data_IF_704618931640
#
_entry.id   IF_704618931640
#
_cell.length_a   1.000
_cell.length_b   1.000
_cell.length_c   1.000
_cell.angle_alpha   90.00
_cell.angle_beta   90.00
_cell.angle_gamma   90.00
#
_symmetry.space_group_name_H-M   'P 1'
#
loop_
_entity.id
_entity.type
_entity.pdbx_description
1 polymer ?
#
# COMPACT_ATOMS: atom_id res chain seq x y z
N UNK A 1 -29.74 -34.45 -2.41
CA UNK A 1 -28.63 -33.93 -2.14
C UNK A 1 -27.57 -34.80 -1.58
N UNK A 2 -26.17 -34.67 -2.72
CA UNK A 2 -25.14 -35.52 -2.45
C UNK A 2 -24.04 -34.96 -2.10
N UNK A 3 -23.76 -33.49 -1.61
CA UNK A 3 -22.97 -32.97 -1.41
C UNK A 3 -23.43 -32.04 0.32
N UNK A 4 -22.35 -31.21 0.77
CA UNK A 4 -22.89 -29.61 1.58
C UNK A 4 -21.08 -29.39 1.71
N UNK A 5 -21.71 -28.34 2.68
CA UNK A 5 -20.77 -27.45 2.70
C UNK A 5 -20.42 -27.13 4.37
N UNK A 6 -18.86 -27.50 4.88
CA UNK A 6 -18.73 -27.48 6.09
C UNK A 6 -18.42 -26.25 6.41
N UNK A 7 -18.71 -24.76 7.07
CA UNK A 7 -18.15 -23.83 7.51
C UNK A 7 -17.81 -24.09 8.82
N UNK A 8 -16.91 -22.88 9.52
CA UNK A 8 -16.27 -22.51 10.03
C UNK A 8 -15.08 -23.54 10.68
N UNK A 9 -14.46 -24.21 10.17
CA UNK A 9 -13.06 -24.91 9.95
C UNK A 9 -12.02 -24.22 10.86
N UNK A 10 -10.98 -24.01 11.27
CA UNK A 10 -9.88 -22.94 11.31
C UNK A 10 -9.17 -23.64 10.41
N UNK A 11 -8.01 -22.30 9.58
CA UNK A 11 -7.39 -22.99 8.48
C UNK A 11 -6.26 -23.69 9.10
N UNK A 12 -5.35 -24.50 8.24
CA UNK A 12 -3.95 -25.31 8.26
C UNK A 12 -4.48 -26.38 9.28
N UNK A 13 -6.07 -26.77 9.40
CA UNK A 13 -5.96 -27.71 10.06
C UNK A 13 -6.50 -29.05 9.53
N UNK A 14 -6.13 -29.79 9.93
CA UNK A 14 -6.30 -31.75 9.50
C UNK A 14 -7.87 -31.56 10.00
N UNK A 15 -8.51 -32.09 9.14
CA UNK A 15 -9.74 -32.87 9.60
C UNK A 15 -10.21 -34.08 9.35
N UNK A 16 -10.70 -35.01 10.27
CA UNK A 16 -11.58 -36.27 9.57
C UNK A 16 -12.92 -36.44 9.70
N UNK A 17 -12.92 -36.55 8.32
CA UNK A 17 -14.78 -36.40 8.01
C UNK A 17 -15.26 -37.96 7.29
N UNK A 18 -16.53 -38.59 8.51
CA UNK A 18 -17.08 -39.33 8.15
C UNK A 18 -18.21 -39.30 7.53
N UNK A 19 -18.54 -40.28 6.46
CA UNK A 19 -20.03 -39.96 6.29
C UNK A 19 -20.64 -41.71 6.34
N UNK A 20 -22.14 -41.49 7.16
CA UNK A 20 -22.84 -42.39 7.43
C UNK A 20 -23.91 -42.66 6.15
N UNK A 21 -24.64 -43.69 5.91
CA UNK A 21 -25.22 -44.33 5.38
C UNK A 21 -26.43 -44.22 6.35
N UNK A 22 -28.22 -43.60 6.77
CA UNK A 22 -28.78 -43.92 7.57
C UNK A 22 -29.98 -44.78 6.82
N UNK A 23 -31.02 -45.39 7.89
CA UNK A 23 -32.42 -45.24 7.31
C UNK A 23 -32.79 -45.69 8.86
N UNK A 24 -34.46 -46.42 8.91
CA UNK A 24 -35.26 -47.05 9.39
C UNK A 24 -34.53 -47.77 10.56
N UNK A 25 -33.32 -48.56 10.19
CA UNK A 25 -33.06 -49.77 10.83
C UNK A 25 -31.38 -49.24 11.52
N UNK A 26 -30.85 -48.26 11.38
CA UNK A 26 -29.82 -48.34 11.66
C UNK A 26 -28.69 -47.75 10.75
N UNK A 27 -27.64 -47.96 10.88
CA UNK A 27 -26.35 -46.96 9.94
C UNK A 27 -25.62 -47.87 9.01
N UNK A 28 -25.12 -47.30 8.25
CA UNK A 28 -23.38 -47.74 7.63
C UNK A 28 -22.01 -47.80 8.72
N UNK A 29 -21.24 -48.79 8.43
CA UNK A 29 -20.08 -48.37 8.39
C UNK A 29 -19.74 -47.03 7.78
N UNK A 30 -18.87 -46.14 8.14
CA UNK A 30 -18.99 -44.85 7.47
C UNK A 30 -17.84 -44.84 6.67
N UNK A 31 -18.00 -43.87 5.43
CA UNK A 31 -17.05 -43.72 4.61
C UNK A 31 -15.91 -42.45 5.40
N UNK A 32 -14.54 -42.61 5.63
CA UNK A 32 -13.50 -41.63 6.52
C UNK A 32 -12.49 -40.93 5.64
N UNK A 33 -12.47 -39.89 5.23
CA UNK A 33 -11.34 -39.47 4.39
C UNK A 33 -11.13 -37.91 5.30
N UNK A 34 -9.56 -37.79 5.32
CA UNK A 34 -8.78 -36.49 5.52
C UNK A 34 -9.33 -35.35 5.07
N UNK A 35 -9.26 -34.23 5.39
CA UNK A 35 -8.85 -33.05 4.58
C UNK A 35 -7.97 -32.14 5.52
N UNK A 36 -6.88 -31.42 4.66
CA UNK A 36 -6.35 -29.98 5.42
C UNK A 36 -6.87 -28.70 4.89
N UNK A 37 -7.66 -27.82 5.81
CA UNK A 37 -8.00 -26.54 5.68
C UNK A 37 -6.78 -25.75 5.08
N UNK A 38 -7.14 -24.98 3.97
CA UNK A 38 -6.37 -24.25 3.36
C UNK A 38 -6.10 -22.70 4.66
N UNK A 39 -4.70 -21.88 4.30
CA UNK A 39 -4.73 -20.71 5.07
C UNK A 39 -5.34 -19.43 4.59
N UNK A 40 -5.85 -19.15 5.50
CA UNK A 40 -6.46 -17.54 5.44
C UNK A 40 -5.86 -16.40 4.87
N UNK A 41 -6.11 -15.51 4.34
CA UNK A 41 -5.69 -14.41 3.71
C UNK A 41 -5.21 -13.35 4.77
N UNK A 42 -4.08 -12.47 4.72
CA UNK A 42 -3.95 -11.41 5.34
C UNK A 42 -5.28 -10.24 5.17
N UNK A 43 -5.44 -9.37 6.04
CA UNK A 43 -6.38 -8.00 6.40
C UNK A 43 -5.61 -6.89 6.51
N UNK A 44 -6.37 -6.15 6.38
CA UNK A 44 -6.33 -4.46 6.75
C UNK A 44 -4.83 -4.01 6.24
N UNK A 45 -4.54 -3.67 4.89
CA UNK A 45 -3.61 -3.72 4.44
C UNK A 45 -3.23 -1.96 4.32
N UNK A 46 -2.25 -1.37 4.89
CA UNK A 46 -1.98 -0.42 5.32
C UNK A 46 -0.56 0.50 4.84
N UNK A 47 -1.06 1.46 4.55
CA UNK A 47 0.30 2.05 3.87
C UNK A 47 0.48 3.63 5.02
N UNK A 48 1.56 3.56 5.64
CA UNK A 48 2.18 4.63 6.73
C UNK A 48 2.93 5.32 6.76
N UNK A 49 4.15 5.13 6.22
CA UNK A 49 5.28 6.13 5.86
C UNK A 49 5.19 5.52 4.10
N UNK A 50 4.86 6.96 3.55
CA UNK A 50 4.63 7.20 2.66
C UNK A 50 6.01 7.98 1.99
N UNK A 51 6.66 8.22 1.59
CA UNK A 51 8.51 8.92 0.74
C UNK A 51 8.37 8.48 -0.82
N UNK A 52 9.32 9.46 -1.17
CA UNK A 52 9.45 9.62 -2.77
C UNK A 52 9.60 8.67 -3.48
N UNK A 53 10.85 7.57 -2.83
CA UNK A 53 11.11 5.95 -3.20
C UNK A 53 10.89 5.15 -2.15
N UNK A 54 9.98 5.42 -1.13
CA UNK A 54 9.68 4.84 -0.80
C UNK A 54 8.65 4.48 -0.10
N UNK A 55 7.90 2.80 0.54
CA UNK A 55 6.26 3.02 1.12
C UNK A 55 6.83 2.05 2.40
N UNK A 56 6.46 2.23 3.61
CA UNK A 56 6.02 1.32 4.78
C UNK A 56 4.96 0.38 4.49
N UNK A 57 4.71 -0.55 4.17
CA UNK A 57 3.01 -1.42 4.34
C UNK A 57 3.09 -2.15 5.95
N UNK A 58 1.87 -2.23 6.50
CA UNK A 58 1.55 -3.23 7.28
C UNK A 58 0.32 -3.67 7.01
N UNK A 59 0.18 -4.71 8.01
CA UNK A 59 -1.16 -6.03 7.61
C UNK A 59 -1.29 -6.88 9.02
N UNK A 60 -2.68 -7.15 8.68
CA UNK A 60 -3.12 -7.84 10.45
C UNK A 60 -2.55 -9.95 9.52
N UNK A 61 -2.33 -10.07 10.55
CA UNK A 61 -1.88 -11.47 10.21
C UNK A 61 -3.12 -12.50 10.25
N UNK A 62 -3.28 -13.51 8.78
CA UNK A 62 -4.50 -14.58 9.42
C UNK A 62 -4.78 -15.10 10.58
N UNK A 63 -5.52 -16.14 10.64
CA UNK A 63 -5.46 -17.18 11.30
C UNK A 63 -5.11 -18.45 10.93
N UNK A 64 -4.08 -19.24 11.94
CA UNK A 64 -3.55 -20.29 11.41
C UNK A 64 -2.00 -19.93 11.79
N UNK A 65 -0.94 -21.08 10.89
CA UNK A 65 0.34 -21.18 10.98
C UNK A 65 0.54 -20.17 9.68
N UNK A 66 1.57 -19.27 9.71
CA UNK A 66 2.17 -18.49 8.80
C UNK A 66 3.81 -18.91 9.09
N UNK A 67 4.40 -19.59 7.81
CA UNK A 67 6.07 -19.71 7.83
C UNK A 67 6.83 -18.54 7.34
N UNK A 68 6.12 -17.94 6.53
CA UNK A 68 6.68 -16.50 5.73
C UNK A 68 5.94 -15.93 5.18
N UNK A 69 5.67 -14.40 4.82
CA UNK A 69 4.82 -13.63 3.63
C UNK A 69 5.91 -13.57 2.71
N UNK A 70 4.65 -13.71 1.21
CA UNK A 70 5.31 -13.11 0.11
C UNK A 70 4.94 -11.81 -0.44
N UNK A 71 5.76 -10.57 -0.82
CA UNK A 71 5.36 -9.28 -0.79
C UNK A 71 5.82 -9.03 -2.26
N UNK A 72 4.81 -8.66 -3.02
CA UNK A 72 5.14 -8.19 -4.10
C UNK A 72 4.46 -6.79 -4.63
N UNK A 73 4.98 -6.61 -5.36
CA UNK A 73 4.75 -4.63 -5.47
C UNK A 73 5.16 -4.56 -7.57
N UNK A 74 4.41 -3.95 -8.01
CA UNK A 74 4.26 -3.38 -9.00
C UNK A 74 3.56 -1.86 -9.56
N UNK A 75 5.00 -1.45 -11.00
CA UNK A 75 4.11 -0.38 -11.62
C UNK A 75 4.40 -0.26 -12.88
N UNK A 76 2.91 0.18 -13.80
CA UNK A 76 3.34 0.26 -14.99
C UNK A 76 4.94 0.19 -15.91
N UNK A 77 5.76 0.91 -15.49
CA UNK A 77 7.02 1.50 -15.60
C UNK A 77 8.16 0.24 -15.21
N UNK A 78 7.83 -0.57 -13.57
CA UNK A 78 8.84 -1.12 -13.29
C UNK A 78 8.80 -2.51 -13.31
N UNK A 79 7.14 -3.32 -13.88
CA UNK A 79 6.58 -4.67 -13.73
C UNK A 79 6.63 -5.08 -12.40
N UNK A 80 6.39 -6.48 -12.24
CA UNK A 80 6.50 -7.09 -10.82
C UNK A 80 8.19 -7.24 -10.31
N UNK A 81 7.58 -6.98 -9.04
CA UNK A 81 9.05 -6.83 -8.18
C UNK A 81 8.56 -7.71 -7.14
N UNK A 82 9.66 -8.75 -6.25
CA UNK A 82 9.16 -9.44 -4.81
C UNK A 82 10.22 -8.99 -4.20
N UNK A 83 9.83 -8.77 -2.61
CA UNK A 83 10.84 -7.98 -1.69
C UNK A 83 11.36 -9.25 -1.25
N UNK A 84 12.86 -8.53 -1.00
CA UNK A 84 14.00 -9.77 -0.72
C UNK A 84 14.97 -8.69 0.64
N UNK A 85 14.61 -9.34 1.61
CA UNK A 85 14.45 -10.42 1.94
C UNK A 85 12.61 -10.56 2.49
N UNK A 86 11.99 -11.74 2.17
CA UNK A 86 11.10 -12.25 2.66
C UNK A 86 10.54 -11.50 4.00
N UNK A 87 9.31 -11.40 4.53
CA UNK A 87 9.33 -10.89 5.68
C UNK A 87 8.51 -12.47 6.33
N UNK A 88 9.12 -12.61 7.42
CA UNK A 88 8.92 -13.97 8.14
C UNK A 88 7.18 -14.22 9.06
N UNK A 89 6.90 -15.29 9.12
CA UNK A 89 5.20 -15.34 9.45
C UNK A 89 5.18 -14.69 10.77
N UNK A 90 5.71 -14.29 11.56
CA UNK A 90 5.43 -12.90 12.60
C UNK A 90 5.54 -11.70 12.53
N UNK A 91 5.92 -11.39 11.20
CA UNK A 91 5.95 -9.83 11.05
C UNK A 91 4.43 -9.62 10.29
N UNK A 92 4.44 -8.44 10.91
CA UNK A 92 2.87 -7.49 10.24
C UNK A 92 3.32 -6.44 9.52
N UNK A 93 4.48 -6.22 9.02
CA UNK A 93 5.10 -4.82 8.38
C UNK A 93 6.29 -5.36 7.37
N UNK A 94 6.48 -4.25 6.25
CA UNK A 94 7.83 -4.22 5.56
C UNK A 94 8.03 -2.87 4.98
N UNK A 95 9.08 -2.99 4.26
CA UNK A 95 9.60 -1.34 3.68
C UNK A 95 9.46 -1.81 1.91
N UNK A 96 9.03 -1.20 1.12
CA UNK A 96 9.18 -1.04 0.27
C UNK A 96 10.35 0.08 -0.15
N UNK A 97 11.65 -0.51 -0.82
CA UNK A 97 12.65 0.69 -1.60
C UNK A 97 12.74 0.81 -3.11
N UNK A 98 13.47 1.96 -3.02
CA UNK A 98 13.90 1.73 -4.47
C UNK A 98 12.78 2.25 -5.86
N UNK A 99 11.28 2.68 -5.26
CA UNK A 99 10.21 3.09 -5.94
C UNK A 99 10.60 4.65 -6.71
N UNK A 100 10.13 4.30 -7.56
CA UNK A 100 10.00 5.50 -8.57
C UNK A 100 8.86 6.58 -8.13
N UNK A 101 9.70 8.26 -7.94
CA UNK A 101 8.52 9.10 -7.26
C UNK A 101 7.14 9.73 -8.18
N UNK A 102 6.26 9.72 -7.33
CA UNK A 102 5.28 10.12 -7.99
C UNK A 102 4.45 8.79 -8.93
N UNK A 103 4.86 7.92 -8.57
CA UNK A 103 4.54 6.48 -9.46
C UNK A 103 3.16 5.76 -8.22
N UNK A 104 2.10 4.88 -9.08
CA UNK A 104 1.51 4.48 -7.99
C UNK A 104 2.01 2.85 -8.64
N UNK A 105 1.91 2.37 -6.95
CA UNK A 105 2.19 0.70 -7.09
C UNK A 105 1.09 -0.10 -6.25
N UNK A 106 0.78 -1.24 -7.26
CA UNK A 106 -0.20 -1.86 -6.71
C UNK A 106 1.02 -3.28 -5.76
N UNK A 107 0.37 -3.25 -4.57
CA UNK A 107 1.22 -3.99 -3.79
C UNK A 107 -0.10 -5.21 -2.92
N UNK A 108 0.86 -6.47 -3.13
CA UNK A 108 0.17 -8.13 -2.53
C UNK A 108 1.03 -8.39 -1.82
N UNK A 109 0.17 -8.39 -0.61
CA UNK A 109 0.74 -9.76 0.49
C UNK A 109 0.11 -10.89 0.41
N UNK A 110 0.86 -12.04 0.28
CA UNK A 110 0.26 -13.43 0.63
C UNK A 110 0.93 -14.18 1.54
N UNK A 111 0.59 -14.79 2.18
CA UNK A 111 0.93 -15.55 3.60
C UNK A 111 0.83 -17.04 2.91
N UNK A 112 2.07 -17.43 3.52
CA UNK A 112 2.87 -18.71 2.97
C UNK A 112 2.78 -19.58 4.43
N UNK A 113 2.48 -21.15 4.10
CA UNK A 113 2.60 -22.16 5.12
C UNK A 113 3.15 -23.40 4.37
N UNK A 114 4.04 -23.97 4.32
CA UNK A 114 4.77 -25.20 3.92
C UNK A 114 4.32 -24.88 2.53
N UNK A 115 3.77 -26.06 1.42
CA UNK A 115 3.08 -25.76 0.02
C UNK A 115 1.72 -25.05 0.31
N UNK A 116 1.48 -24.36 1.23
CA UNK A 116 -0.36 -23.74 0.69
C UNK A 116 0.66 -22.38 1.00
N UNK A 117 -0.78 -21.75 -0.22
CA UNK A 117 -0.61 -20.14 -0.17
C UNK A 117 -2.06 -19.83 -0.15
N UNK A 118 -1.91 -18.62 0.82
CA UNK A 118 -3.23 -17.01 0.64
C UNK A 118 -4.29 -16.89 -0.37
N UNK A 119 -5.13 -16.70 -0.77
CA UNK A 119 -5.26 -15.50 -1.10
C UNK A 119 -4.78 -14.08 -0.97
N UNK A 120 -3.86 -13.36 -1.82
CA UNK A 120 -3.55 -11.99 -1.54
C UNK A 120 -4.71 -11.28 -1.33
N UNK A 121 -3.55 -10.20 -0.32
CA UNK A 121 -4.04 -9.10 0.40
C UNK A 121 -3.44 -7.62 -0.53
N UNK A 122 -4.38 -7.24 -1.23
CA UNK A 122 -3.99 -6.38 -2.47
C UNK A 122 -4.67 -4.58 -2.04
N UNK A 123 -3.58 -3.89 -2.12
CA UNK A 123 -3.66 -2.95 -2.12
C UNK A 123 -3.06 -1.46 -3.17
N UNK A 124 -3.05 -0.65 -3.12
CA UNK A 124 -2.85 0.47 -4.05
C UNK A 124 -2.24 1.55 -3.43
N UNK A 125 -0.91 2.45 -3.65
CA UNK A 125 -0.43 3.67 -2.96
C UNK A 125 0.36 4.09 -4.28
N UNK A 126 0.25 5.46 -4.55
CA UNK A 126 1.43 6.03 -5.14
C UNK A 126 2.43 6.72 -3.88
N UNK A 127 3.98 7.15 -4.48
CA UNK A 127 4.86 7.19 -3.68
C UNK A 127 4.47 9.25 -3.76
N UNK A 128 5.52 9.45 -2.88
CA UNK A 128 5.35 10.78 -2.56
C UNK A 128 6.12 11.69 -4.08
N UNK A 129 5.84 12.86 -4.13
CA UNK A 129 6.10 13.76 -5.14
C UNK A 129 7.23 14.58 -4.72
N UNK A 130 8.24 14.61 -5.20
CA UNK A 130 9.99 15.06 -4.66
C UNK A 130 9.73 16.58 -4.68
N UNK A 131 9.87 17.72 -3.54
CA UNK A 131 9.56 18.90 -3.83
C UNK A 131 10.81 19.59 -4.56
N UNK A 132 10.12 20.77 -4.92
CA UNK A 132 10.85 22.11 -5.70
C UNK A 132 11.99 22.21 -5.15
N UNK A 133 13.26 22.71 -5.66
CA UNK A 133 14.41 22.63 -4.88
C UNK A 133 14.78 23.79 -5.01
N UNK A 134 15.87 24.70 -4.77
CA UNK A 134 16.61 25.82 -4.78
C UNK A 134 15.70 27.05 -5.25
N UNK A 135 14.63 27.16 -4.22
CA UNK A 135 14.23 28.58 -4.04
C UNK A 135 14.66 29.96 -4.09
N UNK A 136 14.97 30.59 -4.81
CA UNK A 136 15.05 31.91 -4.75
C UNK A 136 14.26 33.50 -5.11
N UNK A 137 15.03 34.14 -4.54
CA UNK A 137 13.96 35.77 -4.82
C UNK A 137 14.81 37.00 -5.43
N UNK A 138 14.43 37.28 -6.07
CA UNK A 138 14.70 38.57 -6.80
C UNK A 138 13.50 39.67 -6.94
N UNK A 139 14.00 40.86 -7.97
CA UNK A 139 12.81 41.91 -7.86
C UNK A 139 12.38 42.49 -7.06
N UNK A 140 12.97 42.28 -5.90
CA UNK A 140 12.17 42.97 -4.41
C UNK A 140 12.19 44.13 -4.34
N UNK A 141 10.62 44.64 -3.99
CA UNK A 141 10.15 46.09 -3.66
C UNK A 141 9.46 46.21 -2.61
N UNK A 142 9.06 47.51 -2.39
CA UNK A 142 8.12 47.39 -0.66
C UNK A 142 7.05 46.48 -0.89
N UNK A 143 6.49 46.05 -1.95
CA UNK A 143 4.98 45.48 -1.93
C UNK A 143 4.95 44.04 -2.96
N UNK A 144 6.39 43.47 -3.47
CA UNK A 144 6.55 42.67 -4.35
C UNK A 144 7.63 41.85 -4.51
N UNK A 145 7.80 40.73 -4.96
CA UNK A 145 9.05 40.00 -5.17
C UNK A 145 8.93 38.83 -6.04
N UNK A 146 9.67 38.49 -6.67
CA UNK A 146 9.68 37.21 -7.97
C UNK A 146 10.37 35.94 -7.35
N UNK A 147 10.05 35.23 -7.15
CA UNK A 147 10.71 34.11 -6.67
C UNK A 147 10.45 32.88 -8.19
N UNK A 148 11.49 32.03 -7.43
CA UNK A 148 11.80 31.01 -8.47
C UNK A 148 12.37 29.81 -8.50
N UNK A 149 12.39 28.87 -8.92
CA UNK A 149 12.70 27.41 -8.16
C UNK A 149 12.99 26.47 -9.70
N UNK A 150 13.60 25.22 -8.78
CA UNK A 150 13.67 23.74 -10.21
C UNK A 150 12.60 23.51 -9.46
N UNK A 151 12.09 22.72 -10.55
CA UNK A 151 11.21 21.46 -11.13
C UNK A 151 11.85 20.18 -10.36
N UNK A 152 11.11 19.14 -9.79
CA UNK A 152 11.50 18.01 -9.73
C UNK A 152 10.88 17.01 -11.31
N UNK A 153 12.19 16.47 -11.01
CA UNK A 153 11.89 15.20 -12.18
C UNK A 153 11.06 14.36 -12.13
N UNK A 154 9.69 14.82 -11.93
CA UNK A 154 8.04 14.21 -12.50
C UNK A 154 7.61 14.83 -13.45
N UNK A 155 6.48 14.05 -13.64
CA UNK A 155 5.27 14.64 -13.92
C UNK A 155 4.15 15.25 -12.87
N UNK A 156 3.92 16.63 -13.29
CA UNK A 156 3.27 17.20 -12.47
C UNK A 156 2.08 17.85 -13.04
N UNK A 157 1.20 18.34 -12.19
CA UNK A 157 -0.12 18.95 -12.89
C UNK A 157 -0.14 20.38 -12.13
N UNK A 158 0.78 20.74 -11.53
CA UNK A 158 1.05 22.38 -11.42
C UNK A 158 1.93 22.41 -10.46
N UNK A 159 1.99 24.01 -9.71
CA UNK A 159 2.53 24.21 -8.65
C UNK A 159 1.37 24.82 -7.90
N UNK A 160 1.41 25.21 -6.45
CA UNK A 160 0.79 26.44 -5.46
C UNK A 160 1.92 26.81 -4.52
N UNK A 161 2.25 27.89 -5.26
CA UNK A 161 2.89 29.01 -4.54
C UNK A 161 1.79 29.84 -3.14
N UNK A 162 2.24 29.94 -1.40
CA UNK A 162 1.79 30.42 -0.51
C UNK A 162 2.34 31.33 -0.09
N UNK A 163 2.11 32.66 0.63
CA UNK A 163 3.00 33.74 0.95
C UNK A 163 2.20 34.05 1.82
N UNK A 164 3.08 34.08 3.69
CA UNK A 164 2.24 34.62 4.82
C UNK A 164 3.29 35.25 5.53
N UNK A 165 2.89 36.57 5.78
CA UNK A 165 3.56 37.19 6.46
C UNK A 165 3.92 36.58 7.78
N UNK A 166 5.15 36.08 8.63
CA UNK A 166 5.67 35.78 9.81
C UNK A 166 5.00 36.60 10.56
N UNK A 167 5.45 37.68 11.08
CA UNK A 167 5.11 38.27 12.50
C UNK A 167 4.04 39.13 12.16
N UNK A 168 3.42 39.17 11.06
CA UNK A 168 2.06 39.98 11.06
C UNK A 168 1.14 38.66 10.96
N UNK A 169 -0.21 39.17 11.50
CA UNK A 169 -1.88 38.78 10.95
C UNK A 169 -2.06 39.75 9.64
N UNK A 170 -1.77 38.50 8.61
CA UNK A 170 -2.24 39.52 7.49
C UNK A 170 -2.32 38.14 6.61
N UNK A 171 -3.64 38.32 5.24
CA UNK A 171 -4.17 37.50 4.32
C UNK A 171 -2.83 36.92 3.88
N UNK A 172 -3.25 35.52 3.50
CA UNK A 172 -2.40 34.48 2.99
C UNK A 172 -2.70 35.14 1.55
N UNK A 173 -1.49 34.91 0.54
CA UNK A 173 -1.61 34.98 -0.82
C UNK A 173 -1.69 33.69 -1.58
N UNK A 174 -2.40 32.61 -2.46
CA UNK A 174 -2.01 31.57 -2.84
C UNK A 174 -1.91 31.84 -4.49
N UNK A 175 -1.38 31.45 -5.23
CA UNK A 175 -0.83 31.40 -6.48
C UNK A 175 -0.90 30.12 -7.31
N UNK A 176 -1.97 29.11 -7.84
CA UNK A 176 -2.11 28.18 -8.44
C UNK A 176 -1.06 28.22 -9.87
N UNK A 177 0.10 27.75 -10.12
CA UNK A 177 0.40 28.20 -11.38
C UNK A 177 0.21 26.52 -12.41
N UNK A 178 0.61 26.61 -13.91
CA UNK A 178 1.09 25.25 -14.57
C UNK A 178 1.77 24.96 -14.49
N UNK A 179 2.43 23.58 -14.65
CA UNK A 179 3.20 22.40 -13.88
C UNK A 179 4.61 22.56 -15.07
N UNK A 180 4.62 23.68 -16.02
CA UNK A 180 5.84 24.00 -16.53
C UNK A 180 6.61 25.58 -16.02
N UNK A 181 5.64 25.66 -15.02
CA UNK A 181 6.35 26.93 -14.13
C UNK A 181 6.80 26.99 -13.41
N UNK A 182 8.49 27.93 -13.81
CA UNK A 182 9.61 27.73 -12.56
C UNK A 182 9.95 29.09 -11.82
N UNK A 183 8.69 29.85 -12.02
CA UNK A 183 8.82 31.17 -11.22
C UNK A 183 7.09 32.15 -10.78
N UNK A 184 6.83 32.97 -10.26
CA UNK A 184 5.95 33.69 -10.45
C UNK A 184 6.36 35.08 -9.66
N UNK A 185 5.60 35.95 -10.21
CA UNK A 185 5.89 37.39 -9.53
C UNK A 185 4.79 37.26 -8.45
N UNK A 186 5.29 38.30 -6.86
CA UNK A 186 4.40 38.08 -5.96
C UNK A 186 4.18 39.06 -5.73
N UNK A 187 3.00 40.04 -5.86
CA UNK A 187 2.75 41.63 -5.85
C UNK A 187 1.50 41.82 -4.60
N UNK A 188 1.59 42.96 -4.40
CA UNK A 188 0.44 43.67 -3.35
C UNK A 188 0.77 42.91 -2.05
N UNK A 189 1.75 42.86 -1.64
CA UNK A 189 2.14 42.48 -0.10
C UNK A 189 1.90 43.87 0.82
N UNK A 190 1.09 43.54 2.38
CA UNK A 190 0.97 44.97 2.67
C UNK A 190 1.29 43.98 4.50
#
# INVERSE_FOLDING_TARGET
QTEMTIEGLQPTVEYVVSVYAQNRNGESQPLVQTAVTNIDRPKGLAFTDVDVDSIKIAWESPQGQVSRYRVTYSSPEDGIRELFPAPDGEDDTAELQGLRPGSEYTVSVVALHDDMESQPLIGIQSTAIPAPTNLKFSQVTPTSFTAQWIAPSVQLTGYRVRVNPKEKTGPMKEINLSPDSSSVIVSGLM
#
